data_IF_467507766260
#
_entry.id   IF_467507766260
#
_cell.length_a   1.000
_cell.length_b   1.000
_cell.length_c   1.000
_cell.angle_alpha   90.00
_cell.angle_beta   90.00
_cell.angle_gamma   90.00
#
_symmetry.space_group_name_H-M   'P 1'
#
loop_
_entity.id
_entity.type
_entity.pdbx_description
1 polymer ?
#
# COMPACT_ATOMS: atom_id res chain seq x y z
N UNK A 1 -19.36 -17.94 -12.74
CA UNK A 1 -18.37 -18.16 -11.73
C UNK A 1 -17.57 -16.89 -11.44
N UNK A 2 -17.62 -15.94 -10.36
CA UNK A 2 -16.63 -14.76 -10.30
C UNK A 2 -15.38 -15.07 -10.70
N UNK A 3 -14.58 -14.40 -11.82
CA UNK A 3 -13.39 -14.24 -12.02
C UNK A 3 -12.48 -13.92 -11.01
N UNK A 4 -11.66 -14.98 -10.32
CA UNK A 4 -10.90 -14.52 -8.97
C UNK A 4 -9.58 -14.66 -9.12
N UNK A 5 -9.15 -14.54 -10.53
CA UNK A 5 -7.85 -14.70 -10.92
C UNK A 5 -7.46 -13.42 -11.48
N UNK A 6 -6.63 -12.49 -11.25
CA UNK A 6 -5.92 -11.62 -12.42
C UNK A 6 -6.21 -11.49 -13.89
N UNK A 7 -6.64 -10.56 -14.69
CA UNK A 7 -6.87 -11.02 -15.85
C UNK A 7 -5.63 -10.62 -16.66
N UNK A 8 -4.74 -9.88 -16.18
CA UNK A 8 -3.40 -10.05 -16.14
C UNK A 8 -2.10 -10.79 -16.32
N UNK A 9 -1.96 -11.24 -14.65
CA UNK A 9 -1.26 -12.37 -14.56
C UNK A 9 -1.62 -13.82 -14.07
N UNK A 10 -3.09 -13.87 -13.77
CA UNK A 10 -3.39 -15.10 -13.16
C UNK A 10 -3.50 -15.43 -12.27
N UNK A 11 -2.93 -14.93 -11.25
CA UNK A 11 -2.65 -14.93 -9.34
C UNK A 11 -4.06 -14.78 -9.24
N UNK A 12 -4.40 -15.26 -8.18
CA UNK A 12 -5.53 -15.15 -7.26
C UNK A 12 -5.79 -13.66 -6.18
N UNK A 13 -6.75 -13.00 -6.62
CA UNK A 13 -7.03 -11.80 -5.71
C UNK A 13 -7.67 -12.06 -4.57
N UNK A 14 -7.23 -10.66 -3.75
CA UNK A 14 -7.87 -10.68 -2.43
C UNK A 14 -8.80 -9.85 -2.38
N UNK A 15 -9.81 -9.78 -1.43
CA UNK A 15 -10.85 -9.24 -1.40
C UNK A 15 -10.43 -7.62 -0.31
N UNK A 16 -11.01 -6.79 -1.30
CA UNK A 16 -10.95 -5.42 -1.07
C UNK A 16 -12.62 -4.51 -0.63
N UNK A 17 -12.47 -3.71 0.35
CA UNK A 17 -13.56 -2.82 0.34
C UNK A 17 -13.68 -2.01 -0.78
N UNK A 18 -14.94 -2.05 -1.34
CA UNK A 18 -15.53 -0.85 -2.51
C UNK A 18 -14.91 0.65 -2.31
N UNK A 19 -15.26 1.07 -1.01
CA UNK A 19 -14.91 2.17 -0.69
C UNK A 19 -13.74 2.82 -1.38
N UNK A 20 -12.73 1.71 -0.52
CA UNK A 20 -11.10 1.81 -1.01
C UNK A 20 -10.59 1.93 -2.80
N UNK A 21 -11.78 1.35 -3.20
CA UNK A 21 -11.33 1.32 -4.80
C UNK A 21 -12.23 2.46 -5.22
N UNK A 22 -13.12 3.02 -4.76
CA UNK A 22 -13.59 4.27 -5.38
C UNK A 22 -12.75 4.99 -4.29
N UNK A 23 -12.61 5.29 -3.60
CA UNK A 23 -11.91 6.47 -3.06
C UNK A 23 -10.41 6.66 -3.94
N UNK A 24 -10.13 5.37 -4.34
CA UNK A 24 -8.24 5.91 -4.65
C UNK A 24 -8.32 6.04 -6.99
N UNK A 25 -9.36 4.91 -7.17
CA UNK A 25 -9.33 4.76 -9.06
C UNK A 25 -9.80 5.87 -9.30
N UNK A 26 -9.17 6.90 -10.06
CA UNK A 26 -9.28 8.25 -10.73
C UNK A 26 -10.47 8.32 -11.61
N UNK A 27 -11.16 6.86 -11.84
CA UNK A 27 -12.37 7.17 -12.64
C UNK A 27 -13.37 6.54 -12.28
N UNK A 28 -14.41 6.35 -12.27
CA UNK A 28 -15.80 6.37 -11.96
C UNK A 28 -15.82 4.95 -11.75
N UNK A 29 -15.86 3.88 -10.82
CA UNK A 29 -16.31 2.93 -10.73
C UNK A 29 -17.31 2.57 -10.37
N UNK A 30 -17.91 1.35 -10.91
CA UNK A 30 -19.13 0.53 -10.49
C UNK A 30 -19.23 0.20 -9.40
N UNK A 31 -20.59 -0.19 -8.38
CA UNK A 31 -20.90 -1.04 -7.04
C UNK A 31 -20.89 -2.10 -7.11
N UNK A 32 -19.76 -3.08 -8.08
CA UNK A 32 -19.32 -4.29 -7.83
C UNK A 32 -18.47 -4.58 -7.02
N UNK A 33 -18.33 -5.68 -6.29
CA UNK A 33 -17.08 -6.47 -5.48
C UNK A 33 -15.77 -6.74 -6.82
N UNK A 34 -14.44 -5.65 -5.76
CA UNK A 34 -13.35 -5.67 -6.94
C UNK A 34 -12.31 -6.81 -5.57
N UNK A 35 -11.39 -7.58 -6.48
CA UNK A 35 -10.23 -8.39 -6.11
C UNK A 35 -8.89 -7.15 -6.38
N UNK A 36 -7.73 -7.45 -5.39
CA UNK A 36 -7.03 -6.73 -5.60
C UNK A 36 -5.77 -8.15 -5.49
N UNK A 37 -4.91 -7.67 -6.89
CA UNK A 37 -3.47 -8.47 -7.53
C UNK A 37 -2.40 -8.06 -6.63
N UNK A 38 -2.24 -9.06 -5.70
CA UNK A 38 -0.62 -8.32 -4.89
C UNK A 38 0.18 -9.03 -5.26
N UNK A 39 0.60 -9.24 -6.87
CA UNK A 39 1.76 -9.94 -7.54
C UNK A 39 2.51 -8.49 -7.89
N UNK A 40 3.55 -8.30 -7.12
CA UNK A 40 4.53 -7.24 -7.25
C UNK A 40 4.85 -6.63 -8.94
N UNK A 41 5.41 -7.43 -9.53
CA UNK A 41 5.21 -7.73 -11.13
C UNK A 41 4.41 -7.63 -12.03
N UNK A 42 2.85 -7.37 -11.04
CA UNK A 42 1.80 -7.12 -12.15
C UNK A 42 1.52 -5.93 -12.02
N UNK A 43 1.37 -4.83 -13.48
CA UNK A 43 0.63 -3.76 -13.14
C UNK A 43 -0.62 -3.47 -12.75
N UNK A 44 -1.28 -4.71 -13.01
CA UNK A 44 -3.18 -4.57 -12.24
C UNK A 44 -2.94 -4.26 -10.74
N UNK A 45 -4.09 -3.35 -9.87
CA UNK A 45 -4.05 -3.28 -8.99
C UNK A 45 -5.52 -3.72 -8.70
N UNK A 46 -6.61 -3.30 -9.02
CA UNK A 46 -7.85 -3.85 -8.73
C UNK A 46 -8.41 -4.62 -10.18
N UNK A 47 -9.07 -5.63 -9.68
CA UNK A 47 -9.91 -6.11 -10.93
C UNK A 47 -11.34 -6.53 -10.54
N UNK A 48 -12.33 -6.69 -11.50
CA UNK A 48 -13.19 -7.70 -11.53
C UNK A 48 -13.56 -8.31 -12.71
N UNK A 49 -14.93 -8.83 -12.72
CA UNK A 49 -15.01 -9.68 -14.18
C UNK A 49 -15.50 -8.75 -15.24
N UNK A 50 -15.54 -7.42 -14.92
CA UNK A 50 -15.68 -6.45 -16.38
C UNK A 50 -15.10 -5.19 -16.18
N UNK A 51 -13.64 -4.96 -15.30
CA UNK A 51 -13.15 -3.88 -14.86
C UNK A 51 -11.67 -4.15 -14.86
N UNK A 52 -10.71 -3.60 -15.01
CA UNK A 52 -9.36 -3.68 -14.35
C UNK A 52 -8.40 -2.30 -14.22
N UNK A 53 -8.04 -1.51 -13.22
CA UNK A 53 -7.62 -0.61 -12.87
C UNK A 53 -6.15 -0.64 -12.65
N UNK A 54 -4.90 -0.50 -13.38
CA UNK A 54 -3.40 -0.58 -13.25
C UNK A 54 -2.99 0.74 -12.15
N UNK A 55 -1.53 0.69 -11.66
CA UNK A 55 -1.26 1.81 -11.29
C UNK A 55 -1.48 3.41 -11.75
N UNK A 56 -1.31 3.26 -13.22
CA UNK A 56 -1.56 4.74 -13.57
C UNK A 56 -2.82 4.94 -13.50
N UNK A 57 -4.36 4.07 -13.35
CA UNK A 57 -5.56 4.33 -12.92
C UNK A 57 -6.03 5.23 -11.56
N UNK A 58 -4.43 4.90 -10.52
CA UNK A 58 -4.65 5.30 -9.50
C UNK A 58 -3.76 6.81 -9.07
N UNK A 59 -4.95 7.27 -7.96
CA UNK A 59 -4.48 8.60 -7.22
C UNK A 59 -3.17 8.73 -6.54
N UNK A 60 -2.45 7.20 -6.26
CA UNK A 60 -1.68 7.02 -5.36
C UNK A 60 -0.43 5.75 -5.76
N UNK A 61 0.51 6.24 -5.57
CA UNK A 61 1.48 5.00 -5.64
C UNK A 61 0.71 3.99 -5.03
N UNK A 62 1.26 2.46 -5.20
CA UNK A 62 1.16 1.54 -4.00
C UNK A 62 2.17 0.58 -3.63
N UNK A 63 2.67 0.32 -2.17
CA UNK A 63 3.96 0.39 -1.79
C UNK A 63 3.82 -1.79 -1.98
N UNK A 64 3.14 -2.39 -2.76
CA UNK A 64 3.35 -4.06 -2.70
C UNK A 64 3.79 -3.71 -4.46
N UNK A 65 3.36 -2.71 -5.47
CA UNK A 65 3.51 -2.87 -6.34
C UNK A 65 5.17 -1.93 -7.27
N UNK A 66 5.61 -1.24 -6.08
CA UNK A 66 6.66 -0.96 -6.08
C UNK A 66 7.52 -0.46 -4.78
N UNK A 67 8.32 -1.97 -4.58
CA UNK A 67 9.02 -2.28 -3.25
C UNK A 67 10.11 -1.64 -3.26
N UNK A 68 10.96 -1.08 -4.29
CA UNK A 68 12.40 -0.64 -4.28
C UNK A 68 12.10 0.97 -4.35
N UNK A 69 10.77 1.24 -4.95
CA UNK A 69 10.75 3.12 -4.78
C UNK A 69 10.69 3.41 -3.41
N UNK A 70 11.47 4.42 -3.40
CA UNK A 70 11.61 4.70 -1.50
C UNK A 70 10.57 5.90 -1.21
N UNK A 71 10.40 6.79 -2.71
CA UNK A 71 9.05 7.41 -2.31
C UNK A 71 7.92 6.81 -2.40
N UNK A 72 7.63 5.80 -2.49
CA UNK A 72 6.20 5.09 -2.18
C UNK A 72 5.76 5.65 -0.69
N UNK A 73 4.83 5.35 -0.26
CA UNK A 73 3.79 6.16 0.92
C UNK A 73 3.83 4.36 1.85
N UNK A 74 4.04 4.36 2.87
CA UNK A 74 3.70 3.12 3.54
C UNK A 74 2.08 3.43 4.42
N UNK A 75 2.56 4.70 4.75
CA UNK A 75 0.99 5.66 5.63
C UNK A 75 0.51 6.15 4.83
N UNK A 76 -0.60 5.91 3.95
CA UNK A 76 -1.07 6.77 2.87
C UNK A 76 -2.23 7.62 4.20
N UNK A 77 -2.12 7.69 5.35
CA UNK A 77 -2.90 8.41 6.23
C UNK A 77 -2.62 9.94 6.14
N UNK A 78 -1.04 9.61 6.18
CA UNK A 78 -0.11 11.07 6.94
C UNK A 78 1.31 11.03 5.33
N UNK A 79 0.65 10.13 4.71
CA UNK A 79 1.94 9.93 3.14
C UNK A 79 3.35 10.05 3.97
N UNK A 80 3.49 9.15 4.78
CA UNK A 80 4.89 8.73 4.93
C UNK A 80 5.61 7.38 4.60
N UNK A 81 6.24 8.39 4.34
CA UNK A 81 7.27 7.51 2.84
C UNK A 81 8.18 6.38 3.20
N UNK A 82 8.73 5.06 2.53
CA UNK A 82 9.44 4.15 2.56
C UNK A 82 10.99 4.58 3.41
N UNK A 83 11.41 5.84 2.44
CA UNK A 83 12.83 6.41 2.80
C UNK A 83 12.21 7.47 4.04
N UNK A 84 11.50 8.09 4.90
CA UNK A 84 11.38 8.70 5.61
C UNK A 84 11.80 7.79 6.78
N UNK A 85 10.79 6.39 6.86
CA UNK A 85 11.30 5.39 7.25
C UNK A 85 12.80 4.54 8.20
N UNK A 86 13.18 4.61 6.49
CA UNK A 86 14.68 4.03 6.60
C UNK A 86 15.67 5.36 7.20
N UNK A 87 15.57 6.16 7.13
CA UNK A 87 16.03 7.58 7.27
C UNK A 87 15.87 7.62 9.23
N UNK A 88 14.57 7.42 9.13
CA UNK A 88 14.51 7.58 10.66
C UNK A 88 14.69 6.57 11.54
N UNK A 89 15.00 5.06 11.02
CA UNK A 89 15.67 3.94 11.70
C UNK A 89 17.50 4.01 11.52
N UNK A 90 18.05 5.02 10.49
CA UNK A 90 18.62 5.06 10.30
C UNK A 90 19.09 6.21 11.46
N UNK A 91 18.39 6.84 12.08
CA UNK A 91 18.60 7.92 13.37
C UNK A 91 18.75 7.44 14.58
N UNK A 92 18.38 5.73 14.95
CA UNK A 92 18.12 5.05 15.98
C UNK A 92 16.48 4.84 16.66
N UNK A 93 15.65 5.75 15.50
CA UNK A 93 14.15 5.24 15.86
C UNK A 93 13.72 3.96 15.36
N UNK A 94 13.24 3.28 16.71
CA UNK A 94 13.18 1.76 16.74
C UNK A 94 11.36 1.45 16.62
N UNK A 95 10.49 2.39 16.94
CA UNK A 95 9.07 2.39 16.91
C UNK A 95 8.26 2.78 16.04
N UNK A 96 6.87 2.29 15.67
CA UNK A 96 5.87 3.46 14.83
C UNK A 96 6.21 5.14 15.14
N UNK A 97 5.50 5.27 16.54
CA UNK A 97 5.47 5.67 17.40
C UNK A 97 7.24 7.20 17.48
N UNK A 98 7.38 6.44 17.70
CA UNK A 98 9.11 7.29 17.76
C UNK A 98 9.11 7.63 16.42
N UNK A 99 8.65 7.58 15.26
CA UNK A 99 8.97 7.00 13.47
C UNK A 99 8.40 8.65 13.89
N UNK A 100 6.69 8.80 14.09
CA UNK A 100 5.97 9.42 13.33
C UNK A 100 5.97 10.72 14.25
N UNK A 101 6.75 10.44 15.33
CA UNK A 101 6.92 11.73 16.32
C UNK A 101 8.31 12.76 15.64
N UNK A 102 9.46 12.11 15.21
CA UNK A 102 10.35 12.29 14.28
C UNK A 102 10.42 13.19 13.43
N UNK A 103 9.31 12.07 12.33
CA UNK A 103 8.61 12.65 10.88
C UNK A 103 7.73 14.00 10.78
N UNK A 104 7.17 14.38 12.17
CA UNK A 104 5.65 15.10 12.23
C UNK A 104 4.47 14.50 11.68
N UNK A 105 4.63 13.78 11.13
CA UNK A 105 3.81 12.73 10.28
C UNK A 105 2.37 11.76 11.21
N UNK A 106 1.67 12.61 11.72
CA UNK A 106 0.78 11.94 12.43
C UNK A 106 -0.50 11.47 12.37
N UNK A 107 -1.00 11.88 11.51
CA UNK A 107 -2.74 11.22 11.32
C UNK A 107 -2.73 9.97 10.86
N UNK A 108 -3.06 9.20 10.89
CA UNK A 108 -4.10 8.18 11.57
C UNK A 108 -5.91 8.02 11.27
N UNK A 109 -6.27 6.64 11.02
CA UNK A 109 -7.34 6.37 10.98
C UNK A 109 -8.47 6.32 9.42
N UNK A 110 -7.88 6.95 8.83
CA UNK A 110 -8.25 7.17 7.30
C UNK A 110 -8.19 5.88 6.53
N UNK A 111 -7.81 4.67 6.82
CA UNK A 111 -6.96 3.76 5.85
C UNK A 111 -8.05 3.13 5.23
N UNK A 112 -9.60 2.81 5.45
CA UNK A 112 -10.17 2.76 4.60
C UNK A 112 -10.54 3.25 3.13
N UNK A 113 -10.30 4.91 3.16
CA UNK A 113 -10.54 5.46 1.93
C UNK A 113 -9.06 5.88 1.27
N UNK A 114 -8.17 5.99 2.12
CA UNK A 114 -6.79 6.43 1.80
C UNK A 114 -5.52 5.41 1.23
N UNK A 115 -5.72 3.92 2.14
CA UNK A 115 -4.79 2.63 1.79
C UNK A 115 -5.27 1.65 0.41
N UNK A 116 -4.67 1.73 -0.56
CA UNK A 116 -4.73 0.77 -1.39
C UNK A 116 -6.04 -0.91 -1.39
N UNK A 117 -5.55 -1.36 0.10
CA UNK A 117 -5.85 -2.12 0.51
C UNK A 117 -7.39 -2.03 1.60
N UNK A 118 -7.85 -0.85 1.55
CA UNK A 118 -8.58 -0.16 2.89
C UNK A 118 -8.39 -0.82 4.34
N UNK A 119 -7.00 -1.20 4.25
CA UNK A 119 -6.44 -1.82 5.99
C UNK A 119 -5.46 -1.12 6.52
N UNK A 120 -5.50 -1.22 7.95
CA UNK A 120 -4.07 -0.49 8.79
C UNK A 120 -2.88 -0.74 8.59
N UNK A 121 -2.43 -0.12 7.60
CA UNK A 121 -1.12 -0.12 7.37
C UNK A 121 0.14 -0.88 8.91
N UNK A 122 -0.08 -0.60 10.26
CA UNK A 122 0.45 -0.70 11.38
C UNK A 122 1.41 -1.97 10.85
N UNK A 123 0.71 -3.12 10.29
CA UNK A 123 2.06 -4.42 10.02
C UNK A 123 2.96 -4.22 9.14
N UNK A 124 2.60 -3.30 7.85
CA UNK A 124 3.43 -3.07 6.79
C UNK A 124 4.23 -2.13 7.04
N UNK A 125 4.04 -1.08 8.06
CA UNK A 125 5.20 0.14 8.89
C UNK A 125 5.62 -0.91 9.61
N UNK A 126 5.25 -1.84 10.91
CA UNK A 126 6.34 -2.65 11.16
C UNK A 126 7.25 -3.21 10.63
N UNK A 127 7.16 -3.78 9.21
CA UNK A 127 7.55 -4.90 8.68
C UNK A 127 8.81 -4.23 7.74
N UNK A 128 8.82 -2.55 7.77
CA UNK A 128 9.76 -1.87 7.14
C UNK A 128 10.85 -1.54 8.07
N UNK A 129 10.36 -1.16 9.44
CA UNK A 129 10.98 -0.93 10.04
C UNK A 129 11.85 -1.89 10.80
N UNK A 130 11.92 -3.19 10.67
CA UNK A 130 12.68 -4.44 10.72
C UNK A 130 13.58 -4.82 9.63
N UNK A 131 12.85 -4.05 8.71
CA UNK A 131 13.85 -4.84 7.52
C UNK A 131 15.17 -3.52 7.18
N UNK A 132 14.70 -2.51 7.71
CA UNK A 132 16.49 -1.43 8.22
C UNK A 132 17.10 -1.73 9.49
N UNK A 133 16.26 -2.28 10.51
CA UNK A 133 16.95 -2.74 11.43
C UNK A 133 18.13 -3.79 11.45
N UNK A 134 17.61 -5.09 10.67
CA UNK A 134 18.43 -6.14 10.34
C UNK A 134 19.22 -5.69 9.50
N UNK A 135 19.11 -4.86 8.36
CA UNK A 135 20.26 -4.05 7.51
C UNK A 135 21.07 -3.31 8.03
N UNK A 136 20.68 -3.41 9.39
CA UNK A 136 22.06 -2.58 10.19
C UNK A 136 23.22 -3.36 10.78
N UNK A 137 22.55 -4.81 11.54
CA UNK A 137 22.99 -5.53 12.32
C UNK A 137 24.12 -6.01 11.55
N UNK A 138 24.25 -5.99 9.83
CA UNK A 138 25.10 -6.70 8.76
C UNK A 138 26.16 -5.81 8.32
N UNK A 139 26.07 -4.86 8.82
CA UNK A 139 27.43 -3.59 8.71
C UNK A 139 27.84 -3.12 9.88
#
# INVERSE_FOLDING_TARGET
>A
MRNKSCPQCNEVGSEVDHIAVDSIVKAEVNDDGYLVCLNEDCKVVYFNELNSYDISDLTVQVYFKSASDEECPICYCSDLTRKEIKEAVAKGYETIGQIREYTGKKSTGNCKTKNPLGKCCHKIFQNEINKYKNSKKSK
#
